data_IF_249632478280
#
_entry.id   IF_249632478280
#
_cell.length_a   1.000
_cell.length_b   1.000
_cell.length_c   1.000
_cell.angle_alpha   90.00
_cell.angle_beta   90.00
_cell.angle_gamma   90.00
#
_symmetry.space_group_name_H-M   'P 1'
#
loop_
_entity.id
_entity.type
_entity.pdbx_description
1 polymer ?
#
# COMPACT_ATOMS: atom_id res chain seq x y z
N UNK A 1 32.31 -6.96 3.86
CA UNK A 1 30.88 -6.68 4.51
C UNK A 1 30.62 -5.37 4.73
N UNK A 2 31.39 -4.50 5.17
CA UNK A 2 30.54 -3.06 4.83
C UNK A 2 30.31 -2.15 4.18
N UNK A 3 30.75 -2.37 3.10
CA UNK A 3 30.81 -2.05 1.91
C UNK A 3 29.44 -2.91 1.44
N UNK A 4 28.96 -3.96 1.08
CA UNK A 4 27.58 -5.07 1.04
C UNK A 4 26.48 -4.23 1.86
N UNK A 5 26.80 -3.63 3.39
CA UNK A 5 25.72 -3.21 4.11
C UNK A 5 25.08 -1.67 3.70
N UNK A 6 26.53 -0.86 3.45
CA UNK A 6 25.85 0.84 2.93
C UNK A 6 24.81 0.32 1.37
N UNK A 7 25.17 -0.65 0.51
CA UNK A 7 24.62 -0.17 -0.58
C UNK A 7 23.15 -1.15 -0.14
N UNK A 8 22.57 -1.51 0.80
CA UNK A 8 21.17 -2.36 1.44
C UNK A 8 20.19 -1.71 0.90
N UNK A 9 20.12 0.20 1.36
CA UNK A 9 19.07 0.72 0.97
C UNK A 9 19.01 1.43 -0.74
N UNK A 10 19.80 1.61 -1.40
CA UNK A 10 20.19 0.87 -2.88
C UNK A 10 19.56 0.01 -3.49
N UNK A 11 19.91 -1.44 -3.00
CA UNK A 11 19.00 -2.59 -3.58
C UNK A 11 17.36 -2.39 -3.26
N UNK A 12 17.26 -2.14 -1.58
CA UNK A 12 15.74 -2.18 -1.15
C UNK A 12 15.22 -1.37 -2.05
N UNK A 13 15.55 -0.43 -2.60
CA UNK A 13 15.09 1.16 -3.61
C UNK A 13 14.74 0.34 -4.70
N UNK A 14 15.86 -0.44 -5.77
CA UNK A 14 15.53 -0.87 -6.60
C UNK A 14 14.62 -2.17 -6.71
N UNK A 15 14.83 -2.81 -5.40
CA UNK A 15 13.95 -3.95 -5.51
C UNK A 15 12.44 -3.46 -5.69
N UNK A 16 12.12 -2.56 -4.74
CA UNK A 16 10.59 -1.63 -4.93
C UNK A 16 10.31 -1.00 -5.91
N UNK A 17 11.00 -0.42 -6.76
CA UNK A 17 10.71 -0.03 -8.25
C UNK A 17 10.69 -0.83 -9.11
N UNK A 18 11.62 -2.12 -9.16
CA UNK A 18 10.93 -3.32 -10.38
C UNK A 18 9.66 -4.48 -9.66
N UNK A 19 9.06 -3.93 -8.04
CA UNK A 19 8.58 -4.70 -8.25
C UNK A 19 7.15 -4.12 -8.52
N UNK A 20 6.96 -2.45 -8.32
CA UNK A 20 6.47 -1.86 -9.19
C UNK A 20 6.13 -1.13 -10.45
N UNK A 21 7.00 -1.09 -11.52
CA UNK A 21 7.06 -1.38 -12.34
C UNK A 21 6.57 -2.07 -13.24
N UNK A 22 7.14 -3.32 -12.64
CA UNK A 22 6.85 -4.81 -13.36
C UNK A 22 5.68 -5.55 -13.53
N UNK A 23 5.16 -5.43 -12.16
CA UNK A 23 4.08 -6.32 -11.64
C UNK A 23 2.94 -5.27 -11.30
N UNK A 24 2.95 -3.98 -10.27
CA UNK A 24 2.06 -3.75 -10.03
C UNK A 24 1.23 -2.84 -10.85
N UNK A 25 2.38 -2.05 -11.37
CA UNK A 25 1.39 -0.83 -12.55
C UNK A 25 1.04 -1.54 -13.78
N UNK A 26 1.58 -2.14 -14.00
CA UNK A 26 0.86 -3.13 -15.41
C UNK A 26 -0.42 -3.70 -14.88
N UNK A 27 -0.61 -4.32 -14.24
CA UNK A 27 -1.43 -5.02 -13.51
C UNK A 27 -3.22 -4.46 -13.25
N UNK A 28 -1.97 -3.18 -12.81
CA UNK A 28 -3.35 -2.01 -12.54
C UNK A 28 -3.97 -1.53 -13.96
N UNK A 29 -2.97 -1.66 -14.30
CA UNK A 29 -3.24 -0.75 -15.56
C UNK A 29 -3.92 -1.57 -16.77
N UNK A 30 -4.14 -2.93 -16.44
CA UNK A 30 -4.78 -3.72 -17.36
C UNK A 30 -5.77 -4.37 -16.96
N UNK A 31 -6.53 -3.97 -15.72
CA UNK A 31 -7.63 -4.35 -15.07
C UNK A 31 -8.92 -3.28 -15.09
N UNK A 32 -9.80 -3.95 -15.28
CA UNK A 32 -11.08 -2.51 -16.31
C UNK A 32 -11.47 -1.64 -14.63
N UNK A 33 -11.97 -0.66 -15.04
CA UNK A 33 -12.08 -0.04 -14.03
C UNK A 33 -13.38 1.05 -14.63
N UNK A 34 -14.66 0.56 -14.32
CA UNK A 34 -16.31 1.56 -14.18
C UNK A 34 -16.13 2.59 -13.34
N UNK A 35 -16.52 3.71 -13.68
CA UNK A 35 -16.80 4.83 -13.06
C UNK A 35 -18.04 5.17 -12.33
N UNK A 36 -18.91 4.18 -12.83
CA UNK A 36 -20.33 4.27 -12.20
C UNK A 36 -20.52 2.74 -12.25
N UNK A 37 -21.24 1.83 -11.54
CA UNK A 37 -21.80 1.02 -11.68
C UNK A 37 -23.80 1.25 -11.46
N UNK A 38 -24.42 0.72 -12.86
CA UNK A 38 -25.77 0.91 -13.09
C UNK A 38 -26.36 -0.07 -11.90
N UNK A 39 -27.49 0.61 -11.55
CA UNK A 39 -28.30 -0.37 -10.82
C UNK A 39 -29.80 -0.21 -11.48
N UNK A 40 -30.17 -1.05 -10.62
CA UNK A 40 -32.00 -1.34 -11.05
C UNK A 40 -32.33 -2.62 -12.28
N UNK A 41 -33.63 -2.77 -12.31
CA UNK A 41 -34.37 -4.05 -12.72
C UNK A 41 -33.47 -3.66 -14.48
N UNK A 42 -32.83 -4.69 -14.50
CA UNK A 42 -32.33 -4.87 -16.20
C UNK A 42 -33.22 -5.10 -17.31
N UNK A 43 -33.99 -4.62 -18.40
CA UNK A 43 -34.61 -4.17 -19.73
C UNK A 43 -34.32 -6.25 -20.31
N UNK A 44 -32.97 -6.79 -19.85
CA UNK A 44 -33.08 -7.89 -20.70
C UNK A 44 -31.87 -8.80 -19.75
N UNK A 45 -31.44 -9.80 -20.64
CA UNK A 45 -30.70 -10.60 -20.14
C UNK A 45 -28.93 -9.99 -20.21
N UNK A 46 -29.03 -9.86 -21.21
CA UNK A 46 -27.48 -8.99 -22.20
C UNK A 46 -27.28 -8.02 -21.05
N UNK A 47 -28.09 -6.83 -20.87
CA UNK A 47 -27.94 -6.00 -20.34
C UNK A 47 -28.17 -6.10 -18.70
N UNK A 48 -27.94 -7.28 -17.74
CA UNK A 48 -28.24 -8.17 -16.86
C UNK A 48 -26.80 -7.95 -16.47
N UNK A 49 -26.39 -9.34 -17.33
CA UNK A 49 -25.03 -10.00 -17.52
C UNK A 49 -23.83 -9.06 -17.77
N UNK A 50 -24.01 -7.39 -18.65
CA UNK A 50 -23.12 -6.62 -18.57
C UNK A 50 -22.76 -5.69 -17.39
N UNK A 51 -24.45 -5.64 -16.50
CA UNK A 51 -23.58 -5.25 -15.43
C UNK A 51 -23.41 -6.05 -14.25
N UNK A 52 -23.20 -7.28 -13.82
CA UNK A 52 -22.52 -7.71 -13.82
C UNK A 52 -21.18 -8.34 -13.18
N UNK A 53 -20.95 -7.93 -14.80
CA UNK A 53 -19.18 -7.86 -15.45
C UNK A 53 -18.66 -6.42 -14.65
N UNK A 54 -19.21 -5.35 -15.14
CA UNK A 54 -18.81 -3.94 -14.52
C UNK A 54 -18.49 -4.37 -12.67
N UNK A 55 -19.65 -4.61 -12.10
CA UNK A 55 -19.61 -5.11 -10.61
C UNK A 55 -18.16 -5.59 -10.41
N UNK A 56 -18.33 -7.35 -10.85
CA UNK A 56 -16.97 -7.92 -11.06
C UNK A 56 -15.23 -7.40 -11.23
N UNK A 57 -15.31 -6.51 -12.36
CA UNK A 57 -14.58 -5.75 -12.86
C UNK A 57 -13.83 -4.95 -11.70
N UNK A 58 -14.96 -3.99 -10.92
CA UNK A 58 -14.27 -3.04 -9.97
C UNK A 58 -14.19 -3.89 -8.58
N UNK A 59 -14.59 -4.97 -8.38
CA UNK A 59 -14.94 -5.43 -7.26
C UNK A 59 -13.53 -6.08 -7.43
N UNK A 60 -12.69 -6.90 -8.86
CA UNK A 60 -11.57 -7.40 -9.04
C UNK A 60 -10.05 -6.48 -9.14
N UNK A 61 -10.58 -5.43 -9.26
CA UNK A 61 -9.59 -4.21 -8.98
C UNK A 61 -9.51 -3.87 -8.04
N UNK A 62 -10.30 -3.61 -7.15
CA UNK A 62 -9.84 -3.26 -6.22
C UNK A 62 -9.11 -4.32 -4.82
N UNK A 63 -9.32 -5.52 -5.10
CA UNK A 63 -8.82 -6.84 -4.28
C UNK A 63 -7.32 -7.09 -4.69
N UNK A 64 -7.25 -6.77 -6.36
CA UNK A 64 -5.79 -6.74 -6.62
C UNK A 64 -5.11 -5.42 -6.00
N UNK A 65 -5.31 -4.23 -5.89
CA UNK A 65 -5.11 -2.98 -5.31
C UNK A 65 -4.63 -3.56 -3.56
N UNK A 66 -5.75 -3.82 -3.15
CA UNK A 66 -5.36 -4.58 -1.85
C UNK A 66 -4.57 -5.46 -1.69
N UNK A 67 -4.39 -6.56 -2.25
CA UNK A 67 -2.99 -7.30 -1.83
C UNK A 67 -1.27 -6.91 -2.75
N UNK A 68 -1.62 -5.53 -3.27
CA UNK A 68 -0.39 -5.15 -3.48
C UNK A 68 -0.07 -4.17 -2.60
N UNK A 69 -0.80 -3.59 -1.69
CA UNK A 69 -0.72 -3.43 -0.45
C UNK A 69 0.02 -3.49 0.55
N UNK A 70 -1.15 -5.32 0.96
CA UNK A 70 0.01 -6.19 1.48
C UNK A 70 1.15 -6.60 1.28
N UNK A 71 1.45 -6.70 -0.11
CA UNK A 71 3.01 -7.29 -0.96
C UNK A 71 3.25 -6.15 -0.64
N UNK A 72 3.57 -4.73 -1.00
CA UNK A 72 4.02 -3.62 -0.15
C UNK A 72 4.85 -3.34 0.77
N UNK A 73 3.67 -3.44 1.75
CA UNK A 73 3.88 -3.49 3.27
C UNK A 73 4.97 -4.16 4.08
N UNK A 74 4.29 -6.02 3.74
CA UNK A 74 5.45 -6.95 4.00
C UNK A 74 7.11 -6.94 3.57
N UNK A 75 6.92 -6.64 2.47
CA UNK A 75 8.10 -6.24 1.45
C UNK A 75 9.27 -5.45 2.08
N UNK A 76 8.28 -3.88 2.71
CA UNK A 76 9.31 -3.21 2.94
C UNK A 76 9.49 -3.09 4.57
N UNK A 77 8.58 -3.81 5.59
CA UNK A 77 8.86 -4.39 6.77
C UNK A 77 10.60 -5.66 7.06
N UNK A 78 10.27 -6.14 5.58
CA UNK A 78 11.35 -7.59 6.14
C UNK A 78 12.43 -6.58 5.28
N UNK A 79 12.67 -5.72 4.96
CA UNK A 79 13.93 -4.78 3.92
C UNK A 79 14.16 -3.75 5.47
N UNK A 80 13.32 -3.41 6.57
CA UNK A 80 13.40 -2.74 7.38
C UNK A 80 14.42 -3.59 8.47
N UNK A 81 13.45 -5.06 8.63
CA UNK A 81 14.20 -6.19 9.70
C UNK A 81 15.72 -6.48 9.43
N UNK A 82 15.59 -6.66 8.03
CA UNK A 82 17.06 -7.06 7.42
C UNK A 82 18.10 -5.97 7.90
N UNK A 83 17.55 -4.33 7.52
CA UNK A 83 18.59 -3.62 7.60
C UNK A 83 18.72 -2.88 9.24
N UNK A 84 17.80 -3.18 9.94
CA UNK A 84 17.83 -2.94 11.65
C UNK A 84 18.72 -3.69 12.03
N UNK A 85 18.81 -5.16 11.90
CA UNK A 85 19.47 -5.94 12.30
C UNK A 85 20.90 -5.95 11.76
N UNK A 86 21.38 -5.16 10.27
CA UNK A 86 22.53 -4.90 10.16
C UNK A 86 23.28 -3.58 10.36
N UNK A 87 22.38 -2.94 11.02
CA UNK A 87 22.30 -2.29 11.60
C UNK A 87 22.67 -1.96 13.55
N UNK A 88 22.86 -2.92 13.67
CA UNK A 88 23.23 -3.12 15.16
C UNK A 88 21.73 -3.63 15.61
N UNK A 89 20.30 -3.38 15.38
CA UNK A 89 19.35 -3.57 16.39
C UNK A 89 19.51 -5.19 16.70
N UNK A 90 19.65 -5.75 17.86
CA UNK A 90 19.45 -6.94 18.74
C UNK A 90 17.94 -7.28 19.41
N UNK A 91 17.43 -5.99 19.85
CA UNK A 91 16.34 -6.25 20.82
C UNK A 91 15.02 -6.98 19.70
N UNK A 92 15.11 -8.07 20.50
CA UNK A 92 13.87 -8.74 19.54
C UNK A 92 12.40 -8.50 19.99
N UNK A 93 12.13 -7.48 21.04
CA UNK A 93 10.70 -7.15 20.75
C UNK A 93 10.38 -6.17 19.91
N UNK A 94 12.01 -5.17 19.96
CA UNK A 94 11.78 -4.03 19.02
C UNK A 94 11.93 -4.44 17.34
N UNK A 95 12.38 -5.54 17.13
CA UNK A 95 12.22 -6.21 15.67
C UNK A 95 10.96 -7.14 15.76
N UNK A 96 10.26 -7.21 16.36
CA UNK A 96 8.70 -7.32 15.82
C UNK A 96 7.62 -6.27 15.96
N UNK A 97 7.93 -4.84 15.85
CA UNK A 97 6.96 -3.82 16.11
C UNK A 97 7.43 -3.30 14.77
N UNK A 98 6.63 -3.23 13.77
CA UNK A 98 7.19 -2.14 12.54
C UNK A 98 7.45 -0.36 13.00
N UNK A 99 6.27 -0.15 13.84
CA UNK A 99 6.91 1.36 13.98
C UNK A 99 8.02 1.48 14.90
N UNK A 100 8.43 1.09 15.57
CA UNK A 100 9.75 0.42 16.36
C UNK A 100 10.89 0.54 15.38
N UNK A 101 10.61 -0.47 14.16
CA UNK A 101 11.70 -0.69 13.53
C UNK A 101 11.84 0.78 12.70
N UNK A 102 10.68 1.15 11.92
CA UNK A 102 10.99 2.41 11.70
C UNK A 102 11.58 3.30 11.99
N UNK A 103 11.08 3.70 12.90
CA UNK A 103 11.90 5.02 14.05
C UNK A 103 13.36 4.60 14.39
N UNK A 104 13.40 3.25 14.51
CA UNK A 104 15.29 2.78 14.85
C UNK A 104 16.19 3.12 13.54
N UNK A 105 15.40 2.60 12.00
CA UNK A 105 16.12 2.94 11.04
C UNK A 105 16.21 4.18 10.61
N UNK A 106 14.96 5.02 10.89
CA UNK A 106 15.03 6.58 10.22
C UNK A 106 16.18 7.16 11.30
N UNK A 107 16.00 7.21 12.23
CA UNK A 107 17.23 7.42 13.36
C UNK A 107 18.28 7.30 12.57
N UNK A 108 18.98 5.83 12.40
CA UNK A 108 20.26 5.24 11.46
C UNK A 108 20.48 6.36 10.86
N UNK A 109 19.64 6.51 9.94
CA UNK A 109 19.81 7.41 8.69
C UNK A 109 19.67 8.75 8.77
N UNK A 110 19.06 9.54 10.16
CA UNK A 110 18.89 10.56 9.86
C UNK A 110 17.58 11.36 9.26
N UNK A 111 16.65 10.04 8.67
CA UNK A 111 15.57 10.49 8.25
C UNK A 111 14.90 11.08 9.07
N UNK A 112 14.14 12.49 8.57
CA UNK A 112 13.06 13.01 9.37
C UNK A 112 11.47 12.70 8.77
N UNK A 113 11.04 11.62 9.64
CA UNK A 113 9.52 10.84 8.88
C UNK A 113 8.80 12.14 8.73
N UNK A 114 8.44 13.35 9.41
CA UNK A 114 7.50 14.52 9.28
C UNK A 114 7.42 15.51 7.35
N UNK A 115 8.75 15.38 7.19
CA UNK A 115 9.05 15.87 5.89
C UNK A 115 8.20 15.26 5.13
N UNK A 116 7.20 15.89 3.90
CA UNK A 116 6.33 14.75 2.71
C UNK A 116 5.73 13.95 3.56
N UNK A 117 4.87 13.94 4.76
CA UNK A 117 4.22 13.03 5.08
C UNK A 117 4.62 11.71 5.49
N UNK A 118 6.16 11.64 5.22
CA UNK A 118 6.69 10.27 5.20
C UNK A 118 6.26 9.15 5.94
N UNK A 119 6.24 9.66 7.20
CA UNK A 119 5.82 8.94 8.45
C UNK A 119 4.46 8.16 8.00
N UNK A 120 3.98 9.15 7.97
CA UNK A 120 2.08 9.04 8.14
C UNK A 120 1.86 8.30 6.73
N UNK A 121 2.12 8.25 5.62
CA UNK A 121 1.83 7.51 4.63
C UNK A 121 2.44 5.84 4.59
N UNK A 122 3.08 5.78 5.12
CA UNK A 122 4.38 4.75 5.82
C UNK A 122 3.19 4.06 6.43
N UNK A 123 3.17 4.91 7.86
CA UNK A 123 1.35 4.10 8.70
C UNK A 123 0.64 4.06 8.15
N UNK A 124 -0.10 4.71 7.36
CA UNK A 124 -1.22 4.40 6.72
C UNK A 124 -0.96 3.22 6.16
N UNK A 125 -0.06 2.32 5.05
CA UNK A 125 0.24 1.86 3.93
C UNK A 125 0.15 0.35 5.17
N UNK A 126 0.92 0.54 6.12
CA UNK A 126 0.90 -0.41 7.27
C UNK A 126 -0.55 -0.79 7.94
N UNK A 127 -0.94 0.16 8.39
CA UNK A 127 -2.54 0.02 8.74
C UNK A 127 -3.32 -0.92 7.97
N UNK A 128 -3.70 -0.01 6.64
CA UNK A 128 -4.00 -0.20 5.40
C UNK A 128 -3.90 -2.42 5.00
N UNK A 129 -2.46 -2.40 5.76
CA UNK A 129 -2.26 -4.25 5.39
C UNK A 129 -2.77 -5.00 6.41
N UNK A 130 -2.80 -4.35 7.50
CA UNK A 130 -3.29 -5.40 8.35
C UNK A 130 -5.20 -5.28 8.25
N UNK A 131 -5.85 -4.43 8.13
CA UNK A 131 -7.26 -4.06 8.17
C UNK A 131 -7.76 -5.43 6.74
N UNK A 132 -6.91 -5.33 5.60
CA UNK A 132 -7.01 -6.40 4.47
C UNK A 132 -6.75 -7.91 5.00
N UNK A 133 -6.03 -7.76 6.02
CA UNK A 133 -5.10 -9.81 6.75
C UNK A 133 -6.01 -9.43 7.48
N UNK A 134 -6.95 -8.66 8.23
CA UNK A 134 -7.61 -9.23 9.60
C UNK A 134 -9.03 -9.00 9.56
N UNK A 135 -9.08 -7.80 8.65
CA UNK A 135 -10.87 -7.84 8.65
C UNK A 135 -10.78 -6.46 9.35
N UNK A 136 -11.73 -6.57 10.63
CA UNK A 136 -12.87 -5.72 11.85
C UNK A 136 -11.72 -6.07 12.80
N UNK A 137 -11.51 -4.98 13.64
CA UNK A 137 -10.99 -4.83 14.74
C UNK A 137 -10.24 -3.54 14.90
N UNK A 138 -9.30 -3.33 16.06
CA UNK A 138 -8.57 -1.92 16.11
C UNK A 138 -8.01 -1.13 15.03
N UNK A 139 -7.56 -2.20 14.25
CA UNK A 139 -6.66 -1.93 12.85
C UNK A 139 -7.62 -0.85 12.19
N UNK A 140 -9.09 -1.70 11.88
CA UNK A 140 -10.45 -1.21 10.85
C UNK A 140 -10.83 0.60 11.51
N UNK A 141 -10.62 0.23 12.99
CA UNK A 141 -11.25 1.56 13.33
C UNK A 141 -9.97 2.69 13.27
N UNK A 142 -8.96 2.27 13.68
CA UNK A 142 -7.83 3.36 13.59
C UNK A 142 -7.94 3.67 12.29
N UNK A 143 -7.17 3.05 11.08
CA UNK A 143 -7.66 3.25 9.66
C UNK A 143 -9.03 4.11 9.57
N UNK A 144 -10.19 4.12 9.72
CA UNK A 144 -11.39 4.68 9.54
C UNK A 144 -11.03 6.60 9.90
N UNK A 145 -10.34 7.10 11.05
CA UNK A 145 -10.45 8.36 11.26
C UNK A 145 -8.92 8.51 10.98
N UNK A 146 -8.00 7.72 10.53
CA UNK A 146 -6.35 8.07 10.20
C UNK A 146 -6.67 8.56 8.47
N UNK A 147 -7.53 7.46 7.96
CA UNK A 147 -7.42 7.81 6.52
C UNK A 147 -9.25 7.56 5.90
N UNK A 148 -10.11 8.48 6.54
CA UNK A 148 -11.70 9.00 5.97
C UNK A 148 -11.75 8.27 4.78
N UNK A 149 -10.88 8.89 3.67
CA UNK A 149 -11.02 9.02 2.28
C UNK A 149 -11.32 7.66 1.59
N UNK A 150 -10.84 6.70 2.12
CA UNK A 150 -10.68 5.44 1.79
C UNK A 150 -11.90 4.70 1.91
N UNK A 151 -13.13 5.17 2.52
CA UNK A 151 -13.81 4.73 2.89
C UNK A 151 -14.93 5.33 2.07
N UNK A 152 -15.67 4.70 1.64
CA UNK A 152 -17.07 5.57 0.97
C UNK A 152 -18.31 4.88 0.91
N UNK A 153 -19.10 5.36 1.98
CA UNK A 153 -20.42 4.94 2.06
C UNK A 153 -21.50 5.06 1.09
N UNK A 154 -20.96 5.98 0.17
CA UNK A 154 -22.09 6.40 -1.22
C UNK A 154 -21.33 6.38 -2.28
N UNK A 155 -20.22 5.55 -2.14
CA UNK A 155 -19.37 4.96 -3.71
C UNK A 155 -20.73 4.42 -4.83
N UNK A 156 -20.38 5.14 -6.28
CA UNK A 156 -21.51 4.61 -7.10
C UNK A 156 -20.62 3.51 -7.61
N UNK A 157 -19.26 3.48 -7.67
CA UNK A 157 -18.66 2.48 -8.61
C UNK A 157 -17.86 1.03 -7.54
N UNK A 158 -18.98 0.97 -6.52
CA UNK A 158 -18.72 -0.51 -5.99
C UNK A 158 -19.60 -0.81 -5.48
N UNK A 159 -20.25 -2.11 -5.13
CA UNK A 159 -21.31 -2.71 -4.51
C UNK A 159 -20.46 -4.38 -3.92
N UNK A 160 -20.50 -4.26 -2.87
CA UNK A 160 -20.05 -5.75 -2.01
C UNK A 160 -21.09 -6.80 -2.80
N UNK A 161 -20.65 -7.85 -2.43
CA UNK A 161 -20.92 -9.12 -2.83
C UNK A 161 -21.37 -9.49 -2.18
N UNK A 162 -21.33 -9.88 -1.00
CA UNK A 162 -22.21 -10.08 0.45
C UNK A 162 -23.71 -9.54 0.67
N UNK A 163 -24.83 -10.35 0.82
CA UNK A 163 -26.16 -10.00 1.29
C UNK A 163 -25.64 -9.89 2.41
N UNK A 164 -25.81 -8.91 3.41
CA UNK A 164 -25.80 -8.82 5.17
C UNK A 164 -25.59 -7.71 5.51
N UNK A 165 -25.37 -7.50 6.62
CA UNK A 165 -25.00 -6.79 7.48
C UNK A 165 -23.40 -6.06 7.40
N UNK A 166 -23.60 -5.17 6.20
CA UNK A 166 -22.10 -4.54 5.64
C UNK A 166 -20.99 -4.29 7.17
N UNK A 167 -19.80 -5.39 6.39
CA UNK A 167 -18.74 -4.92 6.90
C UNK A 167 -17.83 -4.06 6.69
N UNK A 168 -17.23 -3.22 7.80
CA UNK A 168 -16.43 -1.56 7.28
C UNK A 168 -15.40 -2.38 6.47
N UNK A 169 -14.66 -3.23 7.02
CA UNK A 169 -13.20 -3.89 6.14
C UNK A 169 -13.43 -4.40 4.67
N UNK A 170 -14.49 -4.72 4.19
CA UNK A 170 -15.51 -5.11 2.74
C UNK A 170 -15.82 -3.98 1.94
N UNK A 171 -15.62 -2.92 2.53
CA UNK A 171 -15.80 -1.00 1.77
C UNK A 171 -14.74 -0.91 1.84
N UNK A 172 -13.49 -1.20 1.96
CA UNK A 172 -12.07 -0.53 2.38
C UNK A 172 -11.56 -0.57 0.55
N UNK A 173 -11.42 0.86 0.21
CA UNK A 173 -11.38 1.50 -1.22
C UNK A 173 -10.28 1.74 -1.47
N UNK A 174 -9.30 0.82 -2.14
CA UNK A 174 -8.14 1.24 -2.79
C UNK A 174 -7.83 1.55 -4.18
N UNK A 175 -7.30 2.88 -4.25
CA UNK A 175 -6.86 3.20 -5.80
C UNK A 175 -5.34 3.44 -6.07
N UNK A 176 -5.60 3.36 -7.65
CA UNK A 176 -4.07 3.08 -8.29
C UNK A 176 -3.23 4.38 -7.22
N UNK A 177 -3.53 5.35 -7.19
CA UNK A 177 -3.20 6.71 -6.76
C UNK A 177 -2.87 6.43 -5.10
N UNK A 178 -3.41 5.65 -4.10
CA UNK A 178 -3.01 4.84 -2.89
C UNK A 178 -1.39 4.58 -3.24
N UNK A 179 -1.90 3.25 -4.14
CA UNK A 179 -0.47 2.38 -4.46
C UNK A 179 0.69 3.29 -4.74
N UNK A 180 0.59 4.26 -5.68
CA UNK A 180 1.27 5.09 -6.29
C UNK A 180 2.00 6.65 -4.99
N UNK A 181 1.39 6.47 -4.06
CA UNK A 181 1.17 7.01 -3.10
C UNK A 181 2.38 6.10 -1.64
N UNK A 182 1.86 4.89 -1.91
CA UNK A 182 2.86 3.98 -0.89
C UNK A 182 3.87 3.62 -1.76
N UNK A 183 4.05 3.67 -3.00
CA UNK A 183 5.33 3.51 -3.51
C UNK A 183 6.57 4.17 -3.31
N UNK A 184 5.85 5.50 -3.77
CA UNK A 184 6.71 6.82 -3.02
C UNK A 184 7.20 6.53 -2.15
N UNK A 185 6.47 6.39 -1.00
CA UNK A 185 6.69 6.57 0.37
C UNK A 185 7.62 5.30 0.82
N UNK A 186 8.00 4.62 0.57
CA UNK A 186 8.37 3.32 0.45
C UNK A 186 10.12 3.32 -0.11
N UNK A 187 9.56 4.13 -1.61
CA UNK A 187 11.36 4.24 -2.33
C UNK A 187 11.83 5.79 -1.66
N UNK A 188 11.09 6.79 -1.45
CA UNK A 188 11.60 7.91 -0.54
C UNK A 188 12.14 7.41 0.72
N UNK A 189 11.74 6.82 1.33
CA UNK A 189 12.88 6.35 2.17
C UNK A 189 13.84 5.63 2.26
N UNK A 190 14.25 4.75 1.49
CA UNK A 190 15.15 3.63 1.14
C UNK A 190 15.97 4.56 0.53
N UNK A 191 15.51 5.77 -0.47
CA UNK A 191 16.29 6.79 -0.72
C UNK A 191 17.38 7.79 0.01
N UNK A 192 16.05 8.54 1.57
CA UNK A 192 16.92 9.04 2.17
C UNK A 192 17.85 8.10 3.00
N UNK A 193 17.89 7.04 3.12
CA UNK A 193 18.71 6.04 3.58
C UNK A 193 19.85 5.86 2.82
N UNK A 194 20.09 6.05 1.98
CA UNK A 194 20.76 5.68 0.60
C UNK A 194 22.24 6.45 0.46
N UNK A 195 23.58 5.82 1.49
CA UNK A 195 24.28 7.57 1.53
C UNK A 195 25.37 7.52 0.22
N UNK A 196 24.83 6.68 -0.89
CA UNK A 196 25.60 6.90 -2.02
C UNK A 196 24.91 7.88 -3.22
N UNK A 197 26.06 8.28 -3.81
CA UNK A 197 25.77 9.81 -4.53
C UNK A 197 24.68 9.17 -5.90
N UNK A 198 23.64 10.00 -6.38
CA UNK A 198 22.46 10.31 -7.01
C UNK A 198 21.55 9.15 -6.12
N UNK A 199 21.26 8.58 -5.23
CA UNK A 199 20.41 8.37 -4.46
C UNK A 199 18.89 9.44 -4.70
N UNK A 200 18.17 8.42 -5.10
CA UNK A 200 16.62 8.51 -5.36
C UNK A 200 15.53 9.40 -4.54
N UNK A 201 15.79 10.41 -3.82
CA UNK A 201 15.15 10.88 -2.67
C UNK A 201 13.17 10.99 -3.11
N UNK A 202 13.45 11.59 -4.60
CA UNK A 202 12.09 11.94 -4.95
C UNK A 202 11.77 10.78 -6.37
N UNK A 203 11.13 9.97 -6.16
CA UNK A 203 11.25 8.54 -7.32
C UNK A 203 9.55 9.31 -8.51
N UNK A 204 9.42 9.24 -9.44
CA UNK A 204 8.89 10.10 -10.32
C UNK A 204 7.76 9.23 -10.63
N UNK A 205 6.91 8.83 -10.02
CA UNK A 205 5.75 7.66 -10.32
C UNK A 205 4.43 8.33 -10.33
N UNK A 206 4.81 10.12 -10.34
CA UNK A 206 4.08 10.76 -10.40
C UNK A 206 3.39 11.27 -11.99
N UNK A 207 4.43 10.43 -12.91
CA UNK A 207 3.95 10.31 -14.43
C UNK A 207 3.46 8.92 -15.38
N UNK A 208 2.77 8.33 -14.47
CA UNK A 208 2.17 7.02 -14.71
C UNK A 208 0.44 7.00 -14.83
#
# INVERSE_FOLDING_TARGET
MAAQNEQLPRVFQANLDRLFVRVIQPTMDALALHRVLEHGEAGSMDEFLDRAATQVDNYTANEAAKSFVLTLAAVFERQLSIWAKAKGLTDAAKLRVFQEQLLFCAGVASIDLAIDDLGAELTEMFTVANVVRHGEGPSCERLRIMAPTLWSDTAVDYVDLVPGPRLASEHLRIRKNDLIRYIRATTRFWGRADPLPMAVTDPPYWLA
#
